data_IF_868323641061
#
_entry.id   IF_868323641061
#
_cell.length_a   1.000
_cell.length_b   1.000
_cell.length_c   1.000
_cell.angle_alpha   90.00
_cell.angle_beta   90.00
_cell.angle_gamma   90.00
#
_symmetry.space_group_name_H-M   'P 1'
#
loop_
_entity.id
_entity.type
_entity.pdbx_description
1 polymer ?
#
# COMPACT_ATOMS: atom_id res chain seq x y z
N UNK A 1 20.79 -27.67 14.07
CA UNK A 1 19.28 -27.65 14.40
C UNK A 1 18.47 -26.20 14.43
N UNK A 2 18.18 -25.64 13.31
CA UNK A 2 17.11 -24.68 12.99
C UNK A 2 15.83 -24.99 13.77
N UNK A 3 15.32 -24.42 14.79
CA UNK A 3 14.28 -24.78 14.97
C UNK A 3 13.21 -23.75 14.19
N UNK A 4 12.93 -24.39 13.23
CA UNK A 4 11.23 -23.35 12.64
C UNK A 4 10.31 -22.95 13.55
N UNK A 5 10.31 -22.20 14.57
CA UNK A 5 8.93 -21.78 14.52
C UNK A 5 7.76 -21.42 14.21
N UNK A 6 7.28 -22.55 13.74
CA UNK A 6 6.16 -22.52 13.04
C UNK A 6 5.22 -21.43 13.53
N UNK A 7 4.88 -19.88 13.58
CA UNK A 7 4.19 -19.45 13.70
C UNK A 7 2.90 -19.50 12.88
N UNK A 8 1.95 -19.71 13.82
CA UNK A 8 0.93 -19.69 13.53
C UNK A 8 0.03 -18.40 13.08
N UNK A 9 0.42 -17.76 11.85
CA UNK A 9 -0.08 -16.86 11.90
C UNK A 9 -1.71 -16.50 11.06
N UNK A 10 -2.18 -15.97 11.97
CA UNK A 10 -3.89 -15.91 11.45
C UNK A 10 -4.23 -14.42 11.05
N UNK A 11 -4.73 -14.43 10.04
CA UNK A 11 -5.79 -13.55 9.60
C UNK A 11 -7.00 -12.86 10.82
N UNK A 12 -6.62 -11.60 10.69
CA UNK A 12 -8.15 -11.03 11.77
C UNK A 12 -8.17 -9.64 11.34
N UNK A 13 -9.44 -9.30 11.41
CA UNK A 13 -10.56 -8.41 11.01
C UNK A 13 -10.46 -7.68 12.24
N UNK A 14 -10.14 -6.08 12.60
CA UNK A 14 -10.34 -5.23 13.58
C UNK A 14 -10.94 -4.10 13.42
N UNK A 15 -12.06 -4.02 14.31
CA UNK A 15 -12.70 -2.22 14.39
C UNK A 15 -12.62 -2.07 15.21
N UNK A 16 -11.34 -0.92 15.51
CA UNK A 16 -10.96 -0.51 16.80
C UNK A 16 -12.03 1.09 17.11
N UNK A 17 -13.37 1.27 16.10
CA UNK A 17 -14.17 1.68 16.76
C UNK A 17 -15.09 1.05 17.74
N UNK A 18 -15.26 -0.19 17.31
CA UNK A 18 -16.21 -1.35 18.18
C UNK A 18 -15.39 -2.26 19.34
N UNK A 19 -14.17 -1.98 19.09
CA UNK A 19 -13.44 -3.28 19.94
C UNK A 19 -13.52 -4.20 19.50
N UNK A 20 -14.03 -5.09 18.18
CA UNK A 20 -14.81 -6.31 17.82
C UNK A 20 -13.58 -6.74 16.88
N UNK A 21 -13.24 -7.74 16.90
CA UNK A 21 -11.88 -8.37 16.55
C UNK A 21 -12.86 -9.66 15.87
N UNK A 22 -12.78 -9.86 14.73
CA UNK A 22 -12.81 -10.91 13.76
C UNK A 22 -12.21 -11.80 13.47
N UNK A 23 -11.64 -12.96 13.61
CA UNK A 23 -11.23 -14.00 13.18
C UNK A 23 -11.11 -14.60 12.01
N UNK A 24 -10.58 -14.47 11.05
CA UNK A 24 -11.21 -14.98 9.64
C UNK A 24 -10.56 -16.68 9.85
N UNK A 25 -11.17 -17.68 8.99
CA UNK A 25 -10.68 -18.90 9.18
C UNK A 25 -9.59 -19.00 7.88
N UNK A 26 -8.37 -19.88 8.42
CA UNK A 26 -7.31 -20.11 7.13
C UNK A 26 -7.56 -20.81 5.97
N UNK A 27 -7.28 -20.09 4.97
CA UNK A 27 -7.41 -20.94 3.62
C UNK A 27 -6.76 -22.07 3.55
N UNK A 28 -6.37 -23.44 3.05
CA UNK A 28 -5.41 -24.96 3.03
C UNK A 28 -4.23 -24.24 2.34
N UNK A 29 -3.98 -23.39 1.93
CA UNK A 29 -2.41 -23.31 1.13
C UNK A 29 -1.77 -22.93 2.10
N UNK A 30 -0.88 -23.10 3.30
CA UNK A 30 -0.20 -22.92 4.36
C UNK A 30 1.07 -22.46 4.06
N UNK A 31 1.86 -22.59 3.02
CA UNK A 31 3.27 -23.11 2.21
C UNK A 31 3.47 -21.30 2.34
N UNK A 32 3.11 -20.54 1.87
CA UNK A 32 3.90 -18.91 1.52
C UNK A 32 3.26 -17.96 2.03
N UNK A 33 2.38 -17.93 3.20
CA UNK A 33 1.84 -17.04 4.09
C UNK A 33 2.21 -15.67 3.86
N UNK A 34 3.42 -16.07 3.60
CA UNK A 34 4.32 -14.62 3.72
C UNK A 34 4.51 -14.06 2.50
N UNK A 35 4.14 -14.37 1.60
CA UNK A 35 3.81 -13.48 0.15
C UNK A 35 2.70 -13.21 -0.15
N UNK A 36 1.60 -13.31 0.86
CA UNK A 36 0.18 -13.31 0.46
C UNK A 36 0.02 -11.53 0.52
N UNK A 37 -0.49 -11.09 -0.39
CA UNK A 37 -1.31 -9.73 -0.47
C UNK A 37 -3.04 -9.87 0.05
N UNK A 38 -3.58 -8.68 0.75
CA UNK A 38 -4.36 -8.56 1.43
C UNK A 38 -5.26 -7.50 1.37
N UNK A 39 -6.44 -7.51 0.96
CA UNK A 39 -6.88 -6.39 0.77
C UNK A 39 -8.59 -5.93 1.62
N UNK A 40 -8.94 -4.87 1.94
CA UNK A 40 -10.20 -4.92 2.98
C UNK A 40 -11.21 -4.23 2.08
N UNK A 41 -12.16 -4.52 1.09
CA UNK A 41 -13.03 -3.59 0.29
C UNK A 41 -14.48 -4.13 0.69
N UNK A 42 -15.24 -3.19 0.10
CA UNK A 42 -16.69 -3.45 0.44
C UNK A 42 -17.53 -3.30 -1.36
N UNK A 43 -18.17 -4.33 -2.02
CA UNK A 43 -19.13 -3.87 -2.69
C UNK A 43 -20.91 -3.01 -2.83
N UNK A 44 -21.42 -2.32 -3.34
CA UNK A 44 -22.37 -2.31 -2.57
C UNK A 44 -23.62 -2.35 -3.51
N UNK A 45 -24.47 -3.18 -2.87
CA UNK A 45 -26.03 -3.41 -3.47
C UNK A 45 -27.15 -2.73 -2.96
N UNK A 46 -27.41 -2.06 -3.40
CA UNK A 46 -28.96 -1.26 -3.25
C UNK A 46 -28.23 -0.66 -1.80
N UNK A 47 -27.53 0.09 -1.44
CA UNK A 47 -26.63 0.78 -0.50
C UNK A 47 -26.77 -0.26 0.51
N UNK A 48 -26.69 -1.60 0.39
CA UNK A 48 -25.93 -2.31 1.52
C UNK A 48 -24.23 -2.36 1.03
N UNK A 49 -23.33 -2.48 2.08
CA UNK A 49 -22.28 -2.77 2.05
C UNK A 49 -21.84 -4.31 2.47
N UNK A 50 -21.49 -5.12 1.91
CA UNK A 50 -21.02 -6.32 1.18
C UNK A 50 -19.64 -6.22 1.36
N UNK A 51 -18.93 -6.19 2.76
CA UNK A 51 -17.38 -6.45 3.21
C UNK A 51 -16.69 -7.68 2.55
N UNK A 52 -15.98 -7.44 1.65
CA UNK A 52 -15.10 -8.88 1.27
C UNK A 52 -13.34 -8.55 1.44
N UNK A 53 -12.66 -9.87 2.18
CA UNK A 53 -11.50 -9.88 1.62
C UNK A 53 -10.74 -10.36 1.04
N UNK A 54 -10.23 -9.74 -0.27
CA UNK A 54 -9.43 -10.32 -1.24
C UNK A 54 -7.69 -10.97 -0.18
N UNK A 55 -7.60 -11.88 -0.95
CA UNK A 55 -6.03 -12.84 -0.82
C UNK A 55 -5.16 -13.10 -2.13
N UNK A 56 -4.29 -12.68 -2.25
CA UNK A 56 -3.73 -13.10 -3.50
C UNK A 56 -2.22 -13.16 -3.79
N UNK A 57 -1.62 -14.27 -4.31
CA UNK A 57 -0.37 -13.84 -4.54
C UNK A 57 -0.02 -14.38 -5.94
N UNK A 58 0.59 -13.14 -6.42
CA UNK A 58 1.01 -13.64 -7.96
C UNK A 58 2.53 -13.71 -7.96
N UNK A 59 3.09 -14.49 -8.33
CA UNK A 59 4.72 -14.93 -7.77
C UNK A 59 4.66 -15.78 -9.26
N UNK A 60 5.92 -15.19 -9.92
CA UNK A 60 6.60 -15.73 -10.99
C UNK A 60 8.29 -15.94 -10.71
N UNK A 61 8.96 -16.95 -10.16
CA UNK A 61 10.24 -16.67 -10.45
C UNK A 61 10.99 -16.96 -11.52
N UNK A 62 10.63 -17.46 -12.42
CA UNK A 62 11.15 -18.52 -13.19
C UNK A 62 11.51 -19.81 -13.59
N UNK A 63 10.89 -20.22 -12.06
CA UNK A 63 10.99 -21.90 -11.75
C UNK A 63 9.74 -21.97 -11.46
N UNK A 64 8.75 -21.77 -10.67
CA UNK A 64 7.40 -21.50 -10.11
C UNK A 64 6.48 -21.08 -9.96
N UNK A 65 5.68 -20.84 -11.13
CA UNK A 65 5.06 -19.96 -11.38
C UNK A 65 3.75 -19.91 -10.70
N UNK A 66 3.39 -19.28 -9.31
CA UNK A 66 2.33 -19.49 -8.53
C UNK A 66 1.04 -18.14 -8.73
N UNK A 67 0.43 -18.47 -9.29
CA UNK A 67 -1.36 -17.48 -9.24
C UNK A 67 -2.28 -17.96 -8.17
N UNK A 68 -2.79 -17.11 -7.51
CA UNK A 68 -4.02 -17.82 -6.92
C UNK A 68 -4.63 -16.42 -6.16
N UNK A 69 -5.86 -15.99 -6.52
CA UNK A 69 -6.95 -15.03 -5.97
C UNK A 69 -8.07 -16.15 -4.95
N UNK A 70 -8.15 -15.36 -3.76
CA UNK A 70 -9.72 -15.85 -2.88
C UNK A 70 -10.08 -14.45 -2.31
N UNK A 71 -11.25 -14.43 -2.61
CA UNK A 71 -12.12 -14.03 -1.88
C UNK A 71 -13.08 -14.48 -0.87
N UNK A 72 -12.93 -13.79 0.66
CA UNK A 72 -13.29 -13.91 1.71
C UNK A 72 -14.78 -12.83 1.48
N UNK A 73 -16.13 -13.84 2.19
CA UNK A 73 -17.69 -12.37 1.96
C UNK A 73 -17.49 -12.99 3.35
N UNK A 74 -17.77 -11.70 4.12
CA UNK A 74 -18.27 -11.92 5.31
C UNK A 74 -19.60 -11.95 5.60
N UNK A 75 -20.68 -11.77 4.61
CA UNK A 75 -22.14 -12.21 4.75
C UNK A 75 -22.21 -13.86 4.64
N UNK A 76 -21.27 -14.53 3.87
CA UNK A 76 -21.34 -16.14 3.74
C UNK A 76 -20.35 -16.54 4.82
N UNK A 77 -19.29 -15.58 5.17
CA UNK A 77 -18.52 -16.23 6.51
C UNK A 77 -18.08 -17.32 5.36
N UNK A 78 -17.38 -17.29 4.34
CA UNK A 78 -16.40 -18.13 4.02
C UNK A 78 -15.53 -17.55 2.43
N UNK A 79 -14.39 -18.25 2.32
CA UNK A 79 -13.72 -18.25 1.40
C UNK A 79 -14.35 -18.86 -0.54
N UNK A 80 -14.13 -18.16 -1.19
CA UNK A 80 -13.75 -19.16 -2.22
C UNK A 80 -12.77 -18.44 -3.39
N UNK A 81 -12.46 -19.29 -4.25
CA UNK A 81 -11.39 -19.04 -5.41
C UNK A 81 -12.01 -17.92 -6.41
N UNK A 82 -11.37 -17.09 -7.07
CA UNK A 82 -11.50 -16.13 -7.63
C UNK A 82 -11.15 -16.32 -8.79
N UNK A 83 -11.86 -17.04 -9.88
CA UNK A 83 -11.12 -16.72 -11.34
C UNK A 83 -10.55 -15.79 -12.13
N UNK A 84 -9.48 -14.82 -11.56
CA UNK A 84 -9.08 -14.08 -12.36
C UNK A 84 -8.29 -14.04 -13.42
N UNK A 85 -8.94 -13.60 -14.84
CA UNK A 85 -7.72 -13.75 -16.03
C UNK A 85 -6.03 -13.15 -15.50
N UNK A 86 -5.11 -14.18 -15.78
CA UNK A 86 -4.21 -13.92 -16.16
C UNK A 86 -3.55 -12.38 -16.14
N UNK A 87 -2.78 -11.18 -15.31
CA UNK A 87 -2.79 -10.22 -15.58
C UNK A 87 -1.13 -9.65 -16.13
N UNK A 88 -1.17 -9.08 -17.34
CA UNK A 88 0.38 -8.25 -17.96
C UNK A 88 1.42 -7.79 -16.89
N UNK A 89 0.56 -7.85 -15.72
CA UNK A 89 1.08 -6.71 -14.67
C UNK A 89 1.20 -7.58 -13.36
N UNK A 90 2.72 -7.02 -12.72
CA UNK A 90 2.39 -7.87 -11.08
C UNK A 90 2.57 -6.26 -10.14
N UNK A 91 2.13 -6.90 -8.95
CA UNK A 91 1.96 -5.81 -7.58
C UNK A 91 3.35 -6.39 -6.67
N UNK A 92 4.09 -5.78 -6.36
CA UNK A 92 5.03 -6.02 -5.55
C UNK A 92 4.70 -6.65 -3.81
N UNK A 93 4.89 -7.68 -3.69
CA UNK A 93 4.19 -8.04 -2.34
C UNK A 93 4.78 -6.91 -0.97
N UNK A 94 5.70 -6.05 -1.18
CA UNK A 94 5.53 -5.36 0.24
C UNK A 94 5.03 -4.01 -0.92
N UNK A 95 3.98 -4.05 -1.47
CA UNK A 95 3.48 -2.53 -1.82
C UNK A 95 1.96 -3.13 -1.28
N UNK A 96 1.90 -1.33 -0.29
CA UNK A 96 0.20 -1.83 -0.04
C UNK A 96 -0.75 -1.20 -0.45
N UNK A 97 -1.55 -2.21 -0.27
CA UNK A 97 -3.07 -1.23 -1.44
C UNK A 97 -3.39 -0.31 -0.15
N UNK A 98 -4.07 0.47 -0.90
CA UNK A 98 -5.03 1.82 -0.22
C UNK A 98 -6.78 1.41 -1.14
N UNK A 99 -7.33 1.24 0.34
CA UNK A 99 -8.69 1.17 0.03
C UNK A 99 -9.60 2.58 0.19
N UNK A 100 -10.02 2.77 -1.29
CA UNK A 100 -11.01 3.94 -1.13
C UNK A 100 -12.45 3.65 -1.76
N UNK A 101 -13.12 4.27 -1.14
CA UNK A 101 -14.78 4.28 -2.03
C UNK A 101 -14.94 2.41 -1.47
N UNK A 102 -14.36 1.66 -0.95
CA UNK A 102 -14.87 0.34 -0.87
C UNK A 102 -13.70 -0.65 -2.04
N UNK A 103 -13.22 0.09 -3.35
CA UNK A 103 -11.86 -0.69 -4.00
C UNK A 103 -11.07 0.25 -3.00
N UNK A 104 -9.92 -1.38 -3.98
CA UNK A 104 -8.27 -0.99 -3.38
C UNK A 104 -7.86 -1.03 -4.84
N UNK A 105 -6.57 0.00 -4.29
CA UNK A 105 -5.86 0.42 -5.70
C UNK A 105 -4.34 0.08 -4.97
N UNK A 106 -3.48 -0.45 -5.99
CA UNK A 106 -2.06 -0.40 -5.69
C UNK A 106 -1.57 0.29 -6.88
N UNK A 107 0.02 0.62 -6.44
CA UNK A 107 1.12 0.34 -7.43
C UNK A 107 1.21 -1.18 -8.43
N UNK A 108 1.68 -0.94 -9.60
CA UNK A 108 2.10 -2.02 -10.31
C UNK A 108 2.67 -1.92 -11.43
N UNK A 109 3.58 -2.44 -11.84
CA UNK A 109 4.64 -2.47 -12.97
C UNK A 109 4.44 -3.75 -13.55
N UNK A 110 4.56 -3.96 -15.08
CA UNK A 110 4.64 -4.48 -16.21
C UNK A 110 5.11 -5.94 -16.38
N UNK A 111 4.55 -6.90 -16.49
CA UNK A 111 5.43 -7.95 -16.19
C UNK A 111 6.63 -8.45 -17.15
N UNK A 112 6.24 -7.88 -18.33
CA UNK A 112 7.12 -8.78 -19.90
C UNK A 112 7.42 -7.10 -20.30
N UNK A 113 8.61 -6.29 -19.89
CA UNK A 113 8.97 -5.18 -21.10
C UNK A 113 10.29 -5.83 -21.44
N UNK A 114 10.22 -5.93 -23.12
CA UNK A 114 10.92 -6.19 -24.30
C UNK A 114 12.02 -5.49 -24.16
N UNK A 115 12.48 -4.34 -23.46
CA UNK A 115 13.39 -3.50 -23.39
C UNK A 115 13.46 -3.16 -21.64
N UNK A 116 14.38 -3.96 -21.35
CA UNK A 116 14.57 -3.08 -19.68
C UNK A 116 15.09 -1.74 -18.77
N UNK A 117 14.97 -1.05 -19.99
CA UNK A 117 14.68 0.19 -20.34
C UNK A 117 13.85 1.57 -19.42
N UNK A 118 12.40 0.69 -20.20
CA UNK A 118 11.60 1.45 -19.41
C UNK A 118 10.42 0.35 -18.81
N UNK A 119 10.02 0.10 -17.21
CA UNK A 119 9.14 -0.84 -16.81
C UNK A 119 8.24 0.47 -16.36
N UNK A 120 6.85 -0.27 -17.97
CA UNK A 120 5.92 0.76 -17.25
C UNK A 120 5.23 0.78 -16.01
N UNK A 121 5.31 1.83 -15.38
CA UNK A 121 4.47 1.69 -14.07
C UNK A 121 2.76 2.67 -14.04
N UNK A 122 2.20 1.61 -13.53
CA UNK A 122 0.43 2.57 -13.44
C UNK A 122 -0.02 2.04 -11.88
N UNK A 123 -1.48 2.17 -11.81
CA UNK A 123 -2.03 2.04 -10.56
C UNK A 123 -3.00 1.07 -11.25
N UNK A 124 -3.35 0.21 -10.29
CA UNK A 124 -4.39 -0.93 -10.98
C UNK A 124 -5.30 -0.86 -9.59
N UNK A 125 -6.75 -1.24 -9.57
CA UNK A 125 -8.17 -0.74 -8.90
C UNK A 125 -8.66 -2.42 -9.13
N UNK A 126 -8.79 -2.76 -7.75
CA UNK A 126 -9.89 -4.11 -7.60
C UNK A 126 -10.61 -3.61 -7.26
N UNK A 127 -11.82 -3.95 -8.28
CA UNK A 127 -13.60 -3.27 -7.78
C UNK A 127 -14.06 -4.58 -7.20
N UNK A 128 -14.81 -4.29 -5.80
CA UNK A 128 -14.75 -5.53 -5.22
C UNK A 128 -16.44 -5.39 -5.12
N UNK A 129 -16.96 -4.66 -6.56
CA UNK A 129 -18.55 -4.56 -6.70
C UNK A 129 -18.89 -5.96 -7.59
N UNK A 130 -17.85 -5.69 -8.80
CA UNK A 130 -17.71 -6.66 -9.69
C UNK A 130 -16.80 -8.11 -9.58
N UNK A 131 -15.92 -7.71 -8.38
CA UNK A 131 -15.07 -8.21 -8.33
C UNK A 131 -13.64 -8.94 -9.09
N UNK A 132 -13.23 -8.00 -9.74
CA UNK A 132 -12.46 -7.75 -11.20
C UNK A 132 -11.57 -6.78 -11.02
N UNK A 133 -10.66 -6.76 -11.54
CA UNK A 133 -9.30 -5.98 -11.84
C UNK A 133 -9.62 -4.65 -13.11
N UNK A 134 -9.37 -3.65 -12.65
CA UNK A 134 -10.07 -2.59 -13.68
C UNK A 134 -9.20 -2.32 -14.38
N UNK A 135 -9.08 -1.47 -15.52
CA UNK A 135 -7.60 -0.83 -16.39
C UNK A 135 -6.56 -0.52 -15.92
N UNK A 136 -5.00 -0.22 -16.52
CA UNK A 136 -4.26 0.26 -15.87
C UNK A 136 -4.41 1.89 -15.97
N UNK A 137 -4.27 2.56 -14.94
CA UNK A 137 -4.59 3.60 -14.68
C UNK A 137 -3.30 4.54 -14.42
N UNK A 138 -3.77 5.78 -15.34
CA UNK A 138 -1.81 6.70 -15.68
C UNK A 138 -1.87 6.70 -13.74
N UNK A 139 -0.16 7.27 -13.54
CA UNK A 139 0.70 7.81 -12.50
C UNK A 139 0.93 9.56 -13.02
N UNK A 140 0.63 10.57 -12.15
CA UNK A 140 0.94 11.85 -12.23
C UNK A 140 1.83 12.38 -13.13
N UNK A 141 2.04 13.32 -14.44
CA UNK A 141 3.10 13.73 -15.07
C UNK A 141 3.78 14.70 -14.69
N UNK A 142 5.23 15.13 -14.52
CA UNK A 142 5.95 13.99 -15.30
C UNK A 142 6.69 12.96 -14.12
N UNK A 143 5.72 12.35 -13.76
CA UNK A 143 6.21 10.74 -12.68
C UNK A 143 6.76 10.05 -14.04
N UNK A 144 8.29 9.39 -13.54
CA UNK A 144 9.07 8.76 -13.98
C UNK A 144 9.61 7.64 -13.25
N UNK A 145 9.44 5.93 -13.13
CA UNK A 145 10.03 5.96 -12.64
C UNK A 145 11.43 5.58 -13.53
N UNK A 146 12.65 5.56 -12.49
CA UNK A 146 14.04 5.57 -12.99
C UNK A 146 14.52 4.04 -12.65
N UNK A 147 14.04 3.75 -11.75
CA UNK A 147 14.41 2.76 -10.97
C UNK A 147 14.04 1.91 -10.07
N UNK A 148 14.38 0.54 -9.83
CA UNK A 148 13.33 -0.24 -8.65
C UNK A 148 13.71 -0.06 -7.30
N UNK A 149 14.82 1.01 -7.35
CA UNK A 149 15.35 1.29 -5.60
C UNK A 149 14.43 2.48 -5.50
N UNK A 150 13.40 3.29 -6.45
CA UNK A 150 12.81 4.42 -5.80
C UNK A 150 11.94 3.98 -5.29
N UNK A 151 11.84 4.85 -3.61
CA UNK A 151 10.55 5.03 -2.78
C UNK A 151 9.24 5.11 -3.65
N UNK A 152 8.28 4.42 -3.61
CA UNK A 152 6.74 4.38 -4.03
C UNK A 152 5.67 4.57 -2.77
N UNK A 153 5.12 5.32 -2.45
CA UNK A 153 3.87 4.81 -2.04
C UNK A 153 2.79 5.51 -1.97
N UNK A 154 1.65 5.03 -1.28
CA UNK A 154 0.50 5.72 -1.72
C UNK A 154 -0.54 5.83 -0.47
N UNK A 155 -1.52 6.70 -0.41
CA UNK A 155 -1.96 7.29 0.73
C UNK A 155 -3.94 7.89 0.27
N UNK A 156 -4.50 8.09 1.62
CA UNK A 156 -5.97 9.16 1.11
C UNK A 156 -5.81 9.66 1.75
N UNK A 157 -6.39 10.89 1.25
CA UNK A 157 -7.14 12.25 2.07
C UNK A 157 -8.19 12.37 2.05
N UNK A 158 -8.96 12.95 2.75
CA UNK A 158 -10.36 13.07 3.15
C UNK A 158 -11.34 11.58 2.42
N UNK A 159 -11.08 10.32 2.38
CA UNK A 159 -11.55 9.71 1.94
C UNK A 159 -12.49 9.89 0.56
N UNK A 160 -11.50 10.87 -0.14
CA UNK A 160 -12.10 10.92 -1.72
C UNK A 160 -11.11 11.06 -2.57
N UNK A 161 -9.39 11.15 -2.33
CA UNK A 161 -8.93 11.26 -3.45
C UNK A 161 -7.68 10.58 -2.89
N UNK A 162 -6.79 9.89 -3.70
CA UNK A 162 -5.82 9.28 -3.55
C UNK A 162 -4.57 9.97 -3.77
N UNK A 163 -3.40 9.79 -3.16
CA UNK A 163 -2.11 10.41 -2.77
C UNK A 163 -0.53 9.40 -3.06
N UNK A 164 0.08 10.14 -3.96
CA UNK A 164 1.22 9.45 -4.56
C UNK A 164 2.64 10.14 -3.89
N UNK A 165 3.18 9.52 -2.68
CA UNK A 165 4.48 9.66 -2.76
C UNK A 165 5.20 8.98 -3.74
N UNK A 166 6.41 10.03 -3.84
CA UNK A 166 7.77 9.41 -4.93
C UNK A 166 9.14 9.85 -4.63
N UNK A 167 9.90 9.16 -3.81
CA UNK A 167 11.39 10.27 -3.96
C UNK A 167 12.42 8.76 -4.74
N UNK A 168 12.80 9.12 -5.75
CA UNK A 168 14.01 8.73 -6.92
C UNK A 168 15.05 8.32 -5.50
N UNK A 169 15.77 7.28 -6.06
CA UNK A 169 17.16 6.92 -5.73
C UNK A 169 18.38 8.05 -5.51
N UNK A 170 18.11 8.69 -7.14
CA UNK A 170 19.38 9.36 -8.13
C UNK A 170 19.34 10.69 -6.75
N UNK A 171 18.42 11.27 -6.88
CA UNK A 171 18.05 12.98 -6.62
C UNK A 171 17.78 13.10 -5.20
N UNK A 172 17.01 11.57 -4.72
CA UNK A 172 16.29 11.73 -3.29
C UNK A 172 15.44 12.97 -2.80
N UNK A 173 14.87 13.68 -3.91
CA UNK A 173 14.27 14.86 -4.23
C UNK A 173 12.30 13.94 -4.09
N UNK A 174 12.21 13.67 -2.60
CA UNK A 174 10.41 13.26 -2.61
C UNK A 174 9.96 14.26 -2.90
N UNK A 175 8.59 13.69 -3.58
CA UNK A 175 7.47 14.78 -4.43
C UNK A 175 6.12 13.82 -4.11
N UNK A 176 5.40 14.93 -3.57
CA UNK A 176 3.98 14.48 -3.15
C UNK A 176 2.83 15.11 -4.07
N UNK A 177 1.85 14.15 -4.73
CA UNK A 177 0.77 14.23 -5.74
C UNK A 177 -0.80 14.22 -5.18
N UNK A 178 -1.55 15.17 -5.68
CA UNK A 178 -3.38 14.65 -5.18
C UNK A 178 -3.48 14.26 -6.42
N UNK A 179 -4.71 13.64 -6.28
CA UNK A 179 -5.58 13.60 -7.39
C UNK A 179 -6.58 14.36 -7.16
N UNK A 180 -6.76 14.98 -8.82
CA UNK A 180 -7.98 15.75 -9.21
C UNK A 180 -9.44 14.80 -8.90
N UNK A 181 -9.65 13.87 -9.47
CA UNK A 181 -10.69 12.89 -9.69
C UNK A 181 -10.19 11.42 -9.67
N UNK A 182 -10.64 10.62 -9.01
CA UNK A 182 -10.92 9.17 -8.93
C UNK A 182 -11.89 8.29 -9.25
N UNK A 183 -11.97 7.55 -9.64
CA UNK A 183 -13.26 6.45 -10.10
C UNK A 183 -12.24 5.16 -10.33
N UNK A 184 -13.38 4.30 -10.53
CA UNK A 184 -12.44 2.67 -10.42
C UNK A 184 -11.73 2.54 -11.61
N UNK A 185 -12.01 2.78 -12.70
CA UNK A 185 -11.12 3.04 -14.10
C UNK A 185 -11.08 4.61 -14.47
N UNK A 186 -10.92 5.40 -13.90
CA UNK A 186 -10.00 6.59 -14.55
C UNK A 186 -9.30 7.36 -12.91
N UNK A 187 -8.14 8.13 -13.45
CA UNK A 187 -8.05 8.90 -12.51
C UNK A 187 -7.37 10.11 -13.02
N UNK A 188 -6.96 11.35 -12.81
CA UNK A 188 -6.73 12.38 -13.04
C UNK A 188 -5.73 12.93 -11.79
N UNK A 189 -5.02 13.39 -11.51
CA UNK A 189 -3.69 14.17 -10.66
C UNK A 189 -3.65 15.52 -11.14
N UNK A 190 -3.39 15.88 -9.74
CA UNK A 190 -2.92 17.93 -9.97
C UNK A 190 -1.68 17.92 -10.67
N UNK A 191 -1.73 18.98 -11.44
CA UNK A 191 -0.84 19.65 -12.10
C UNK A 191 0.33 20.37 -10.94
N UNK A 192 -0.13 20.26 -9.88
CA UNK A 192 0.49 21.20 -8.77
C UNK A 192 0.72 19.70 -7.91
N UNK A 193 2.57 19.87 -7.61
CA UNK A 193 2.81 19.14 -6.09
C UNK A 193 1.88 19.65 -5.38
N UNK A 194 1.63 18.72 -4.31
CA UNK A 194 1.54 19.46 -2.69
C UNK A 194 2.84 19.38 -2.39
N UNK A 195 3.89 18.84 -2.05
CA UNK A 195 5.10 18.67 -0.95
C UNK A 195 6.47 18.17 -2.05
N UNK A 196 7.41 18.75 -1.96
CA UNK A 196 8.51 18.67 -2.53
C UNK A 196 9.71 18.94 -1.77
N UNK A 197 10.50 17.96 -1.26
CA UNK A 197 11.69 17.71 -0.44
C UNK A 197 12.68 17.43 -0.75
N UNK A 198 13.77 18.54 -0.26
CA UNK A 198 15.30 17.60 -0.80
C UNK A 198 15.43 16.70 0.54
N UNK A 199 15.08 15.26 0.43
CA UNK A 199 15.53 14.27 1.34
C UNK A 199 17.50 14.71 1.94
N UNK A 200 18.25 14.72 0.69
CA UNK A 200 19.34 14.83 1.01
C UNK A 200 19.66 16.15 1.84
N UNK A 201 19.34 17.11 1.70
CA UNK A 201 19.71 18.46 2.18
C UNK A 201 18.76 18.66 3.56
N UNK A 202 17.54 17.54 3.79
CA UNK A 202 17.03 17.74 5.01
C UNK A 202 17.49 16.57 6.31
N UNK A 203 17.60 15.37 5.32
CA UNK A 203 17.64 14.17 6.45
C UNK A 203 19.27 13.94 6.59
N UNK A 204 19.62 13.06 5.94
CA UNK A 204 21.58 12.78 5.00
C UNK A 204 21.39 12.69 3.60
N UNK A 205 22.82 12.90 3.65
CA UNK A 205 23.39 12.22 2.43
C UNK A 205 22.93 10.44 2.15
N UNK A 206 22.23 10.21 0.88
CA UNK A 206 22.18 8.90 1.07
C UNK A 206 20.59 8.23 1.41
N UNK A 207 19.63 8.81 2.19
CA UNK A 207 18.53 8.18 3.03
C UNK A 207 17.18 7.99 1.97
N UNK A 208 17.61 6.62 1.92
CA UNK A 208 16.19 6.15 1.20
C UNK A 208 15.15 5.98 1.85
N UNK A 209 13.62 6.16 1.77
CA UNK A 209 12.72 5.71 2.56
C UNK A 209 12.36 4.35 1.74
N UNK A 210 11.81 2.79 2.98
CA UNK A 210 12.26 1.75 2.28
C UNK A 210 10.89 1.00 2.21
N UNK A 211 9.89 1.49 3.20
CA UNK A 211 8.47 0.75 3.26
C UNK A 211 7.60 1.98 3.69
N UNK A 212 7.87 3.15 3.39
CA UNK A 212 7.35 4.06 4.28
C UNK A 212 5.75 4.63 3.76
N UNK A 213 5.14 4.60 5.07
CA UNK A 213 4.04 4.85 5.14
C UNK A 213 3.50 6.13 5.40
N UNK A 214 2.67 6.78 4.98
CA UNK A 214 2.38 8.30 4.95
C UNK A 214 1.44 8.88 4.95
N UNK A 215 0.99 10.08 5.15
CA UNK A 215 -0.16 10.88 5.18
C UNK A 215 -0.18 12.49 5.20
N UNK A 216 -1.03 13.31 4.57
CA UNK A 216 -0.78 14.54 4.28
C UNK A 216 -1.77 15.07 4.94
N UNK A 217 -1.61 15.98 5.54
CA UNK A 217 -2.78 16.95 6.24
C UNK A 217 -2.76 18.56 5.54
N UNK A 218 -3.31 18.87 4.76
CA UNK A 218 -3.99 19.72 3.77
C UNK A 218 -4.34 21.41 4.39
N UNK A 219 -4.96 21.47 5.65
CA UNK A 219 -5.10 21.98 6.44
C UNK A 219 -3.72 22.75 7.03
N UNK A 220 -3.30 21.87 7.71
CA UNK A 220 -1.85 22.25 8.39
C UNK A 220 -0.46 22.36 7.12
N UNK A 221 -0.84 22.30 6.04
CA UNK A 221 0.07 22.01 4.93
C UNK A 221 1.38 21.40 5.35
N UNK A 222 1.04 20.05 6.15
CA UNK A 222 2.50 18.73 5.81
C UNK A 222 1.59 17.73 5.60
N UNK A 223 2.91 17.00 5.10
CA UNK A 223 3.23 15.58 4.62
C UNK A 223 3.80 14.78 6.22
N UNK A 224 3.26 13.95 6.44
CA UNK A 224 3.90 13.06 7.47
C UNK A 224 4.12 11.48 7.02
N UNK A 225 5.27 11.35 6.93
CA UNK A 225 5.78 10.37 6.38
C UNK A 225 6.65 8.95 7.64
N UNK A 226 6.15 7.66 7.77
CA UNK A 226 6.79 7.02 8.85
C UNK A 226 7.43 6.13 8.24
N UNK A 227 8.80 5.83 8.63
CA UNK A 227 9.75 4.90 8.26
C UNK A 227 10.68 4.83 9.62
N UNK A 228 11.68 3.80 9.32
CA UNK A 228 12.99 3.50 10.02
C UNK A 228 13.42 4.59 10.01
N UNK A 229 14.06 4.99 11.33
CA UNK A 229 15.05 5.96 11.97
C UNK A 229 16.65 6.00 10.89
N UNK A 230 17.45 7.01 10.53
CA UNK A 230 18.44 7.03 9.56
C UNK A 230 19.43 6.38 10.27
N UNK A 231 19.61 6.09 11.50
CA UNK A 231 21.17 5.27 11.91
C UNK A 231 21.37 3.82 10.88
N UNK A 232 22.07 3.42 10.40
CA UNK A 232 22.48 2.61 9.48
C UNK A 232 23.10 1.39 10.22
N UNK A 233 23.83 1.84 11.40
CA UNK A 233 24.45 0.91 12.16
C UNK A 233 23.37 0.77 13.38
N UNK A 234 22.29 0.84 13.39
CA UNK A 234 21.72 0.25 14.42
C UNK A 234 20.90 -1.28 13.60
N UNK A 235 20.88 -2.34 14.13
CA UNK A 235 19.98 -3.11 13.24
C UNK A 235 18.82 -3.28 13.90
N UNK A 236 18.01 -2.70 15.07
CA UNK A 236 17.02 -1.95 15.36
C UNK A 236 16.59 -0.38 15.17
N UNK A 237 16.49 0.14 14.06
CA UNK A 237 16.53 1.41 13.84
C UNK A 237 14.94 1.01 14.62
N UNK A 238 15.06 2.95 15.73
CA UNK A 238 13.75 3.73 16.04
C UNK A 238 12.88 3.59 14.66
N UNK A 239 11.62 3.31 14.94
CA UNK A 239 10.01 3.91 14.08
C UNK A 239 10.79 5.85 14.48
N UNK A 240 10.51 6.32 12.92
CA UNK A 240 10.30 7.59 13.14
C UNK A 240 9.10 8.51 12.30
N UNK A 241 8.47 9.03 12.72
CA UNK A 241 8.05 10.26 11.87
C UNK A 241 8.54 11.24 11.72
N UNK A 242 8.69 11.53 10.18
CA UNK A 242 9.36 12.65 9.32
C UNK A 242 8.04 13.86 9.30
N UNK A 243 8.33 14.30 9.70
CA UNK A 243 6.82 15.66 9.43
C UNK A 243 7.60 16.97 8.43
N UNK A 244 7.24 17.00 7.12
CA UNK A 244 7.26 17.82 6.19
C UNK A 244 6.75 18.86 6.27
N UNK A 245 7.12 19.93 6.34
CA UNK A 245 6.26 21.48 5.73
C UNK A 245 6.16 21.52 4.55
N UNK A 246 5.16 22.43 3.95
CA UNK A 246 4.64 22.78 2.69
C UNK A 246 5.99 23.83 2.51
N UNK A 247 6.17 24.77 3.74
CA UNK A 247 7.37 25.76 4.10
C UNK A 247 8.57 25.09 3.60
N UNK A 248 8.73 24.16 3.85
CA UNK A 248 10.30 23.54 4.26
C UNK A 248 10.85 23.02 5.06
N UNK A 249 10.10 23.02 6.55
CA UNK A 249 10.25 22.44 7.32
C UNK A 249 10.52 20.70 7.31
N UNK A 250 11.17 20.93 8.72
CA UNK A 250 11.36 19.49 8.56
C UNK A 250 11.34 19.18 10.84
N UNK A 251 10.41 18.10 10.82
CA UNK A 251 10.96 17.49 12.29
C UNK A 251 10.74 16.37 12.28
N UNK A 252 11.60 15.91 13.27
CA UNK A 252 11.44 14.68 13.39
C UNK A 252 10.74 13.84 15.00
N UNK A 253 10.30 13.16 15.10
CA UNK A 253 9.58 12.46 15.98
C UNK A 253 9.65 10.93 16.45
N UNK A 254 10.58 10.53 17.42
CA UNK A 254 10.55 9.24 17.50
C UNK A 254 9.29 8.75 18.20
N UNK A 255 9.03 7.36 17.26
CA UNK A 255 7.83 6.82 17.89
C UNK A 255 8.24 5.17 18.94
N UNK A 256 9.38 5.02 18.85
CA UNK A 256 10.09 4.55 19.82
C UNK A 256 10.70 2.57 18.84
N UNK A 257 11.19 2.06 19.70
CA UNK A 257 11.46 0.50 19.11
C UNK A 257 10.18 -0.58 18.76
N UNK A 258 10.33 -1.09 17.63
CA UNK A 258 9.42 -2.13 17.37
C UNK A 258 10.25 -3.50 17.45
N UNK A 259 9.64 -4.43 18.53
CA UNK A 259 10.04 -5.49 19.05
C UNK A 259 10.71 -6.42 17.58
N UNK A 260 10.31 -6.00 16.43
CA UNK A 260 10.34 -6.54 15.09
C UNK A 260 11.43 -5.47 13.86
N UNK A 261 12.12 -6.48 13.45
CA UNK A 261 13.35 -5.77 12.49
C UNK A 261 12.59 -5.66 11.43
N UNK A 262 12.01 -6.51 10.81
CA UNK A 262 11.44 -6.32 9.57
C UNK A 262 9.62 -5.71 9.74
N UNK A 263 9.25 -5.44 10.83
CA UNK A 263 8.15 -4.80 11.08
C UNK A 263 8.28 -2.83 10.89
N UNK A 264 7.95 -2.73 9.41
CA UNK A 264 7.71 -1.10 9.39
C UNK A 264 6.51 -0.27 10.18
N UNK A 265 6.89 1.09 10.54
CA UNK A 265 5.52 1.91 10.85
C UNK A 265 4.70 1.39 10.26
N UNK A 266 3.43 1.48 10.18
CA UNK A 266 2.23 2.05 9.58
C UNK A 266 1.36 2.67 9.89
N UNK A 267 1.40 3.92 8.75
CA UNK A 267 -0.03 4.80 9.20
C UNK A 267 -1.03 4.32 8.74
N UNK A 268 -2.23 4.06 9.60
CA UNK A 268 -3.50 3.84 9.27
C UNK A 268 -4.87 5.26 9.15
N UNK A 269 -4.91 5.42 7.88
CA UNK A 269 -6.08 6.89 7.70
C UNK A 269 -7.11 6.13 8.34
N UNK A 270 -6.94 5.93 9.58
CA UNK A 270 -8.37 5.21 10.43
C UNK A 270 -10.14 6.86 9.56
N UNK A 271 -10.27 5.80 9.71
CA UNK A 271 -12.25 6.58 9.70
C UNK A 271 -13.23 5.46 10.60
N UNK A 272 -13.48 6.24 11.83
CA UNK A 272 -15.08 5.52 12.00
C UNK A 272 -15.97 4.92 11.58
N UNK A 273 -16.26 3.86 11.85
CA UNK A 273 -17.14 3.51 10.98
C UNK A 273 -18.29 2.57 11.65
N UNK A 274 -19.07 3.13 12.14
CA UNK A 274 -20.13 2.22 12.95
C UNK A 274 -20.22 0.89 12.55
N UNK A 275 -20.15 0.14 11.54
CA UNK A 275 -20.39 -1.08 10.94
C UNK A 275 -19.81 -2.32 11.52
N UNK A 276 -20.26 -2.98 11.68
CA UNK A 276 -20.61 -4.35 12.98
C UNK A 276 -20.54 -5.32 11.36
N UNK A 277 -19.00 -6.04 11.61
CA UNK A 277 -19.02 -6.85 10.66
C UNK A 277 -19.24 -8.24 11.25
N UNK A 278 -20.76 -8.84 10.97
CA UNK A 278 -21.24 -9.74 10.76
C UNK A 278 -20.25 -11.42 10.85
#
# INVERSE_FOLDING_TARGET
>A
MHYERHVNTRLMVWNPYSGLILRIPPTQNFRRLDRYCYALGYGCDKSIKSYKILRFIDHDDGIDNFVEFNIYDFNSGSWRVLDVTPQDWDIFFSHHGVSLKGNTYWFATEKYSETKEEEDSFLVCFDFTSETFGPSLPLPLPFELYDSEDTVSLSIVREEQLVLLHQPWDTLTMKIWVTTKIEPNAVSWNSHLFLTANIQQLIQPQFQFTDASFFIDEEKQVAVVSDKGKDVRCPTPNNIAYIFGVDGSLKEVDLGECADELCYPRVCSYVPSLVQLN
#
